data_IF_335249797642
#
_entry.id   IF_335249797642
#
_cell.length_a   1.000
_cell.length_b   1.000
_cell.length_c   1.000
_cell.angle_alpha   90.00
_cell.angle_beta   90.00
_cell.angle_gamma   90.00
#
_symmetry.space_group_name_H-M   'P 1'
#
loop_
_entity.id
_entity.type
_entity.pdbx_description
1 polymer ?
#
# COMPACT_ATOMS: atom_id res chain seq x y z
N UNK A 1 9.76 2.95 -9.11
CA UNK A 1 8.83 2.96 -7.91
C UNK A 1 7.62 2.71 -7.39
N UNK A 2 6.71 3.40 -8.64
CA UNK A 2 5.27 2.74 -8.99
C UNK A 2 4.93 1.34 -9.17
N UNK A 3 5.93 0.45 -9.72
CA UNK A 3 5.60 -0.94 -9.92
C UNK A 3 5.90 -1.93 -8.76
N UNK A 4 7.06 -1.55 -8.46
CA UNK A 4 7.02 -2.01 -6.97
C UNK A 4 6.15 -1.79 -5.71
N UNK A 5 5.72 -0.40 -5.49
CA UNK A 5 4.57 -0.18 -4.33
C UNK A 5 3.63 -1.19 -4.78
N UNK A 6 2.95 -1.04 -6.69
CA UNK A 6 1.77 -1.86 -6.89
C UNK A 6 1.55 -3.16 -6.63
N UNK A 7 2.95 -3.92 -6.61
CA UNK A 7 3.15 -5.50 -6.06
C UNK A 7 2.59 -5.23 -4.47
N UNK A 8 3.85 -4.32 -4.03
CA UNK A 8 3.55 -4.25 -2.22
C UNK A 8 1.82 -3.93 -2.08
N UNK A 9 1.44 -2.99 -2.37
CA UNK A 9 -0.62 -2.73 -2.59
C UNK A 9 -1.03 -4.25 -3.19
N UNK A 10 -0.72 -5.02 -3.69
CA UNK A 10 -1.64 -5.77 -4.44
C UNK A 10 -1.21 -7.18 -3.31
N UNK A 11 -0.44 -7.27 -3.18
CA UNK A 11 0.11 -8.53 -1.80
C UNK A 11 -0.72 -8.20 -0.54
N UNK A 12 -0.37 -6.91 -0.19
CA UNK A 12 -0.88 -6.28 0.88
C UNK A 12 -3.02 -6.43 1.07
N UNK A 13 -3.13 -5.69 0.06
CA UNK A 13 -4.69 -5.48 -0.11
C UNK A 13 -5.48 -6.88 0.27
N UNK A 14 -4.66 -8.22 -0.31
CA UNK A 14 -5.20 -9.48 0.13
C UNK A 14 -4.69 -9.80 1.37
N UNK A 15 -4.00 -9.18 2.15
CA UNK A 15 -3.02 -9.59 3.94
C UNK A 15 -4.30 -10.57 4.55
N UNK A 16 -4.83 -11.27 5.15
CA UNK A 16 -5.42 -12.11 6.07
C UNK A 16 -5.08 -11.24 7.88
N UNK A 17 -3.62 -10.89 7.79
CA UNK A 17 -3.25 -10.09 9.14
C UNK A 17 -3.94 -8.76 9.46
N UNK A 18 -4.87 -7.85 8.58
CA UNK A 18 -4.38 -6.67 8.90
C UNK A 18 -6.48 -6.52 8.15
N UNK A 19 -7.37 -7.08 8.48
CA UNK A 19 -8.54 -6.92 7.75
C UNK A 19 -9.35 -5.68 8.17
N UNK A 20 -9.65 -5.00 9.31
CA UNK A 20 -9.82 -3.94 10.25
C UNK A 20 -9.01 -2.51 9.85
N UNK A 21 -8.42 -2.71 8.82
CA UNK A 21 -7.10 -1.11 9.13
C UNK A 21 -8.02 -0.32 8.46
N UNK A 22 -7.56 0.79 8.29
CA UNK A 22 -8.39 2.36 7.71
C UNK A 22 -7.42 2.00 6.64
N UNK A 23 -7.56 2.75 5.35
CA UNK A 23 -7.12 3.15 4.74
C UNK A 23 -5.87 4.08 4.87
N UNK A 24 -5.52 4.75 6.20
CA UNK A 24 -4.63 5.88 6.04
C UNK A 24 -3.28 4.39 7.18
N UNK A 25 -3.97 3.91 7.48
CA UNK A 25 -3.22 2.49 8.28
C UNK A 25 -2.30 1.95 6.88
N UNK A 26 -3.79 1.39 6.29
CA UNK A 26 -2.69 0.76 5.11
C UNK A 26 -1.94 0.97 4.61
N UNK A 27 -2.00 2.84 3.88
CA UNK A 27 -1.26 3.33 3.46
C UNK A 27 0.00 3.16 3.91
N UNK A 28 0.02 3.93 5.13
CA UNK A 28 1.56 4.25 6.27
C UNK A 28 2.31 3.04 6.03
N UNK A 29 1.51 1.33 6.54
CA UNK A 29 2.43 0.11 6.42
C UNK A 29 2.47 -0.28 5.22
N UNK A 30 1.85 0.16 4.03
CA UNK A 30 2.89 -0.29 2.81
C UNK A 30 4.01 0.84 2.27
N UNK A 31 3.88 2.26 3.30
CA UNK A 31 5.08 2.84 2.57
C UNK A 31 6.40 2.34 3.45
N UNK A 32 5.60 2.25 4.77
CA UNK A 32 7.31 1.64 6.15
C UNK A 32 7.27 0.51 4.76
N UNK A 33 6.57 -0.74 4.39
CA UNK A 33 7.31 -1.62 4.01
C UNK A 33 8.08 -1.81 2.57
N UNK A 34 7.63 -0.52 1.94
CA UNK A 34 8.74 -0.02 0.53
C UNK A 34 10.16 0.54 1.22
N UNK A 35 9.94 1.08 2.03
CA UNK A 35 11.43 2.06 2.30
C UNK A 35 11.73 0.83 3.35
N UNK A 36 11.85 0.06 3.97
CA UNK A 36 12.60 -1.45 4.62
C UNK A 36 13.39 -2.04 3.41
N UNK A 37 12.32 -2.13 1.89
CA UNK A 37 12.94 -2.99 1.54
C UNK A 37 13.54 -2.13 0.33
N UNK A 38 13.45 -0.72 0.10
CA UNK A 38 14.57 0.28 -0.65
C UNK A 38 15.92 -0.13 0.46
N UNK A 39 15.79 0.36 1.53
CA UNK A 39 16.60 0.37 2.50
C UNK A 39 18.04 -0.83 2.39
N UNK A 40 16.54 -2.14 2.64
CA UNK A 40 18.02 -3.28 2.39
C UNK A 40 18.34 -3.34 0.99
N UNK A 41 17.51 -3.03 -0.09
CA UNK A 41 17.90 -3.14 -1.40
C UNK A 41 19.20 -2.11 -1.75
N UNK A 42 18.89 -0.98 -1.65
CA UNK A 42 19.84 0.26 -2.14
C UNK A 42 21.17 0.63 -1.47
N UNK A 43 20.98 0.75 0.13
CA UNK A 43 21.61 1.44 0.95
C UNK A 43 20.67 2.12 1.84
N UNK A 44 21.89 2.84 2.39
CA UNK A 44 20.82 3.94 3.76
C UNK A 44 20.39 5.41 3.20
N UNK A 45 19.00 4.70 3.51
CA UNK A 45 18.57 6.59 3.44
C UNK A 45 19.16 7.76 4.64
N UNK A 46 19.46 8.73 3.88
CA UNK A 46 20.34 9.69 5.32
C UNK A 46 18.94 9.94 6.12
N UNK A 47 18.69 9.76 7.95
CA UNK A 47 17.95 10.38 8.15
C UNK A 47 17.17 11.36 7.94
N UNK A 48 17.66 12.32 7.64
CA UNK A 48 17.56 13.88 6.94
C UNK A 48 16.74 13.81 5.49
N UNK A 49 16.72 13.19 4.85
CA UNK A 49 16.05 12.80 3.80
C UNK A 49 14.56 11.86 3.97
N UNK A 50 14.65 11.24 5.24
CA UNK A 50 13.75 10.00 5.10
C UNK A 50 12.16 10.26 5.30
N UNK A 51 12.36 11.76 6.03
CA UNK A 51 10.16 12.03 5.86
C UNK A 51 10.34 12.69 4.72
N UNK A 52 10.97 13.29 4.11
CA UNK A 52 10.83 14.15 2.87
C UNK A 52 10.40 12.54 1.85
N UNK A 53 11.25 11.79 1.51
CA UNK A 53 11.07 10.22 0.76
C UNK A 53 9.87 10.04 1.36
N UNK A 54 9.35 9.56 2.32
CA UNK A 54 8.46 9.04 2.88
C UNK A 54 7.16 9.92 2.30
N UNK A 55 6.99 11.08 2.56
CA UNK A 55 5.89 11.94 2.03
C UNK A 55 5.79 11.44 0.44
N UNK A 56 6.84 11.74 -0.13
CA UNK A 56 6.82 11.30 -1.63
C UNK A 56 6.71 9.76 -1.90
N UNK A 57 6.85 8.96 -0.99
CA UNK A 57 6.70 7.54 -1.15
C UNK A 57 4.54 7.62 -0.98
N UNK A 58 4.45 8.26 0.37
CA UNK A 58 2.88 8.28 0.81
C UNK A 58 2.12 8.63 -0.28
N UNK A 59 2.30 10.29 -1.25
CA UNK A 59 1.90 10.70 -2.20
C UNK A 59 2.10 9.40 -2.96
N UNK A 60 2.44 8.43 -3.29
CA UNK A 60 2.35 7.42 -4.76
C UNK A 60 1.46 6.33 -4.63
N UNK A 61 1.68 5.91 -2.78
CA UNK A 61 1.34 4.85 -2.73
C UNK A 61 -0.05 5.04 -2.81
N UNK A 62 -0.88 6.57 -2.22
CA UNK A 62 -2.26 6.95 -2.11
C UNK A 62 -2.70 6.98 -3.83
N UNK A 63 -1.95 7.45 -4.78
CA UNK A 63 -2.39 7.24 -6.36
C UNK A 63 -2.49 5.88 -7.09
N UNK A 64 -1.76 5.17 -6.42
CA UNK A 64 -1.08 3.51 -6.80
C UNK A 64 -2.78 2.56 -6.25
N UNK A 65 -3.19 3.04 -4.96
CA UNK A 65 -4.16 2.85 -4.21
C UNK A 65 -5.28 2.91 -4.71
N UNK A 66 -5.67 4.12 -5.01
CA UNK A 66 -6.86 4.23 -5.71
C UNK A 66 -7.02 3.95 -7.18
N UNK A 67 -5.93 3.57 -7.55
CA UNK A 67 -6.32 3.07 -9.08
C UNK A 67 -6.31 1.69 -9.02
N UNK A 68 -5.76 0.86 -7.64
CA UNK A 68 -5.73 -0.23 -7.84
C UNK A 68 -7.59 -0.87 -6.95
N UNK A 69 -8.08 0.34 -6.40
CA UNK A 69 -8.81 0.40 -5.89
C UNK A 69 -10.30 0.37 -6.48
N UNK A 70 -10.12 0.80 -8.12
CA UNK A 70 -11.14 1.60 -8.57
C UNK A 70 -11.64 2.83 -8.25
N UNK A 71 -10.84 3.13 -7.24
CA UNK A 71 -11.56 4.74 -6.90
C UNK A 71 -13.13 4.11 -5.62
N UNK A 72 -12.33 2.82 -4.79
CA UNK A 72 -13.57 2.42 -3.54
C UNK A 72 -12.64 3.34 -2.46
N UNK A 73 -14.14 4.00 -2.20
CA UNK A 73 -13.76 5.39 -0.71
C UNK A 73 -13.16 4.33 0.18
N UNK A 74 -13.02 2.93 0.63
CA UNK A 74 -12.74 2.50 1.65
C UNK A 74 -12.58 1.02 1.40
N UNK A 75 -10.88 0.85 1.70
CA UNK A 75 -10.52 -0.58 1.81
C UNK A 75 -11.44 -1.48 2.44
N UNK A 76 -12.05 -1.88 3.50
CA UNK A 76 -13.09 -2.32 3.87
C UNK A 76 -14.28 -2.78 2.89
N UNK A 77 -14.80 -1.84 1.85
CA UNK A 77 -15.99 -2.01 1.39
C UNK A 77 -14.65 -2.62 -0.61
N UNK A 78 -13.87 -1.95 -0.49
CA UNK A 78 -12.75 -2.88 -1.57
C UNK A 78 -12.79 -4.30 -1.48
N UNK A 79 -12.37 -4.64 -0.10
CA UNK A 79 -12.44 -6.20 0.47
C UNK A 79 -13.43 -7.42 0.23
N UNK A 80 -14.58 -6.49 0.48
CA UNK A 80 -16.31 -7.25 0.73
C UNK A 80 -16.18 -7.40 -1.11
N UNK A 81 -16.06 -6.10 -1.74
CA UNK A 81 -16.58 -6.36 -2.82
C UNK A 81 -15.73 -7.48 -3.84
N UNK A 82 -14.56 -7.14 -3.33
CA UNK A 82 -13.39 -8.61 -4.08
C UNK A 82 -13.80 -9.99 -3.89
N UNK A 83 -13.55 -10.04 -1.95
CA UNK A 83 -14.67 -11.95 -1.76
C UNK A 83 -15.74 -11.66 -2.27
N UNK A 84 -16.98 -11.36 -2.57
CA UNK A 84 -18.12 -11.84 -3.57
C UNK A 84 -17.26 -12.21 -4.69
N UNK A 85 -16.84 -11.09 -5.20
CA UNK A 85 -16.55 -11.84 -6.75
C UNK A 85 -15.61 -13.10 -6.85
N UNK A 86 -15.27 -13.49 -5.71
CA UNK A 86 -14.59 -14.52 -5.44
C UNK A 86 -15.12 -15.80 -5.39
N UNK A 87 -16.53 -15.53 -4.72
CA UNK A 87 -17.59 -16.43 -4.42
C UNK A 87 -18.34 -16.93 -5.54
N UNK A 88 -18.58 -15.70 -6.56
CA UNK A 88 -19.50 -15.99 -7.61
C UNK A 88 -18.93 -16.67 -8.84
N UNK A 89 -17.16 -17.12 -8.76
CA UNK A 89 -16.69 -17.99 -9.95
C UNK A 89 -15.98 -18.97 -9.02
#
# INVERSE_FOLDING_TARGET
MKTELAKIIEAELNSPQFLNETNNEFVERVCLIYMNTMQRQKGYITPTLLNDVFEEVKFEAIEVFRIKTYGHYSLASYRRSRNQLRQCN
#
